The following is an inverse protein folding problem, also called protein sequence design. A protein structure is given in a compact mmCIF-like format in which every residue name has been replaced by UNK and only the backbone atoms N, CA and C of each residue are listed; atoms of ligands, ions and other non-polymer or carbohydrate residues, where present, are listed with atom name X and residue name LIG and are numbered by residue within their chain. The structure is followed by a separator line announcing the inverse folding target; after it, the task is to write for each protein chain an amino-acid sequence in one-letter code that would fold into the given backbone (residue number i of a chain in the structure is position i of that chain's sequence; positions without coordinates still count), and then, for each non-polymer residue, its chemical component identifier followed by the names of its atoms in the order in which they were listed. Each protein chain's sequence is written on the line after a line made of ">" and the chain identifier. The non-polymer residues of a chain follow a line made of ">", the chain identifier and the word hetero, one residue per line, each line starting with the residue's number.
data_IF_369937158693
#
_entry.id   IF_369937158693
#
_cell.length_a   1.000
_cell.length_b   1.000
_cell.length_c   1.000
_cell.angle_alpha   90.00
_cell.angle_beta   90.00
_cell.angle_gamma   90.00
#
_symmetry.space_group_name_H-M   'P 1'
#
loop_
_entity.id
_entity.type
_entity.pdbx_description
1 polymer ?
#
# COMPACT_ATOMS: atom_id res chain seq x y z
N UNK A 1 2.60 12.33 -6.77
CA UNK A 1 1.44 12.83 -8.12
C UNK A 1 1.41 11.03 -8.61
N UNK A 2 1.95 10.14 -8.38
CA UNK A 2 2.10 8.79 -8.35
C UNK A 2 0.62 7.92 -7.97
N UNK A 3 -0.07 7.89 -7.85
CA UNK A 3 -1.11 7.43 -6.70
C UNK A 3 -2.41 7.99 -7.19
N UNK A 4 -2.58 9.54 -7.63
CA UNK A 4 -3.67 10.09 -8.24
C UNK A 4 -3.98 9.13 -9.40
N UNK A 5 -3.65 9.36 -10.56
CA UNK A 5 -3.64 8.24 -11.31
C UNK A 5 -4.67 6.56 -11.58
N UNK A 6 -3.75 6.15 -10.26
CA UNK A 6 -3.92 4.71 -10.03
C UNK A 6 -5.16 4.67 -9.30
N UNK A 7 -5.87 5.85 -8.43
CA UNK A 7 -6.62 5.37 -7.39
C UNK A 7 -8.03 4.99 -7.84
N UNK A 8 -7.89 5.73 -9.00
CA UNK A 8 -9.75 4.94 -9.14
C UNK A 8 -9.91 3.85 -9.59
N UNK A 9 -8.71 3.23 -10.67
CA UNK A 9 -8.77 1.29 -11.28
C UNK A 9 -8.51 1.21 -9.22
N UNK A 10 -7.76 1.02 -8.53
CA UNK A 10 -7.53 0.93 -7.13
C UNK A 10 -8.85 0.58 -6.21
N UNK A 11 -9.99 1.77 -6.09
CA UNK A 11 -11.22 1.88 -5.68
C UNK A 11 -12.31 1.03 -6.40
N UNK A 12 -11.94 0.73 -7.96
CA UNK A 12 -12.71 -0.18 -8.68
C UNK A 12 -12.96 -1.79 -8.36
N UNK A 13 -11.35 -1.62 -8.65
CA UNK A 13 -11.05 -3.25 -8.10
C UNK A 13 -10.92 -3.54 -7.08
N UNK A 14 -11.43 -2.83 -5.82
CA UNK A 14 -12.07 -3.44 -4.32
C UNK A 14 -13.41 -3.28 -4.33
N UNK A 15 -13.98 -2.07 -5.16
CA UNK A 15 -15.50 -3.06 -5.32
C UNK A 15 -16.04 -3.62 -5.83
N UNK A 16 -15.03 -3.93 -6.84
CA UNK A 16 -15.36 -5.49 -7.66
C UNK A 16 -15.51 -6.64 -6.72
N UNK A 17 -13.83 -6.68 -6.33
CA UNK A 17 -13.48 -7.43 -5.29
C UNK A 17 -15.08 -7.77 -4.20
N UNK A 18 -15.58 -6.94 -3.35
CA UNK A 18 -16.29 -6.94 -2.26
C UNK A 18 -17.23 -7.23 -3.12
N UNK A 19 -18.42 -7.15 -3.89
CA UNK A 19 -19.48 -7.07 -4.61
C UNK A 19 -19.22 -8.08 -4.79
N UNK A 20 -18.22 -9.09 -5.60
CA UNK A 20 -18.31 -10.74 -5.77
C UNK A 20 -18.45 -11.60 -4.37
N UNK A 21 -17.70 -10.73 -3.35
CA UNK A 21 -17.92 -11.58 -2.08
C UNK A 21 -19.12 -11.77 -1.57
N UNK A 22 -19.95 -10.50 -1.75
CA UNK A 22 -21.53 -10.03 -1.19
C UNK A 22 -22.47 -11.48 -2.27
N UNK A 23 -22.01 -11.31 -3.42
CA UNK A 23 -22.80 -12.28 -4.16
C UNK A 23 -22.62 -13.43 -4.06
N UNK A 24 -21.40 -14.23 -3.71
CA UNK A 24 -21.22 -15.28 -3.47
C UNK A 24 -22.20 -15.68 -1.97
N UNK A 25 -22.08 -14.83 -1.38
CA UNK A 25 -22.87 -15.18 -0.25
C UNK A 25 -24.62 -14.82 -0.35
N UNK A 26 -25.13 -14.02 -1.11
CA UNK A 26 -26.35 -14.05 -1.33
C UNK A 26 -26.92 -14.76 -2.59
N UNK A 27 -25.68 -15.25 -3.23
CA UNK A 27 -25.96 -15.83 -4.60
C UNK A 27 -26.73 -17.66 -4.23
N UNK A 28 -28.27 -17.72 -5.17
CA UNK A 28 -28.78 -18.68 -5.16
C UNK A 28 -28.64 -19.45 -6.59
N UNK A 29 -27.58 -19.12 -7.16
CA UNK A 29 -28.04 -19.62 -9.01
C UNK A 29 -26.71 -19.30 -9.56
N UNK A 30 -26.70 -20.19 -10.31
CA UNK A 30 -25.41 -20.29 -10.80
C UNK A 30 -24.44 -19.10 -11.52
N UNK A 31 -25.89 -18.07 -12.27
CA UNK A 31 -25.74 -17.03 -12.82
C UNK A 31 -24.28 -16.29 -12.21
N UNK A 32 -24.93 -16.15 -10.28
CA UNK A 32 -24.44 -15.40 -9.42
C UNK A 32 -23.01 -15.75 -8.93
N UNK A 33 -22.58 -16.47 -9.10
CA UNK A 33 -21.23 -17.83 -8.97
C UNK A 33 -20.70 -17.23 -10.32
N UNK A 34 -21.11 -17.28 -11.46
CA UNK A 34 -20.16 -16.55 -12.82
C UNK A 34 -20.07 -14.84 -12.76
N UNK A 35 -21.18 -14.50 -12.15
CA UNK A 35 -20.82 -12.79 -12.14
C UNK A 35 -19.89 -12.48 -11.29
N UNK A 36 -19.69 -13.13 -9.87
CA UNK A 36 -18.90 -12.66 -9.00
C UNK A 36 -17.46 -13.58 -9.88
N UNK A 37 -17.13 -14.32 -10.09
CA UNK A 37 -16.06 -14.69 -11.03
C UNK A 37 -15.54 -13.63 -11.91
N UNK A 38 -16.15 -12.90 -13.01
CA UNK A 38 -16.22 -11.97 -13.74
C UNK A 38 -15.97 -10.93 -12.87
N UNK A 39 -16.45 -10.37 -12.07
CA UNK A 39 -16.48 -9.30 -11.10
C UNK A 39 -14.59 -9.37 -10.42
N UNK A 40 -14.71 -10.74 -9.67
CA UNK A 40 -13.01 -10.77 -9.13
C UNK A 40 -12.01 -11.42 -10.18
N UNK A 41 -12.07 -11.56 -11.70
CA UNK A 41 -11.01 -11.55 -13.05
C UNK A 41 -11.03 -10.10 -12.98
N UNK A 42 -12.05 -9.19 -13.12
CA UNK A 42 -11.92 -7.71 -13.51
C UNK A 42 -11.09 -6.95 -12.26
N UNK A 43 -11.43 -7.29 -10.83
CA UNK A 43 -10.32 -6.49 -9.67
C UNK A 43 -9.04 -6.96 -9.80
N UNK A 44 -8.73 -8.37 -10.48
CA UNK A 44 -7.63 -8.86 -10.63
C UNK A 44 -6.50 -8.23 -11.47
N UNK A 45 -7.66 -8.05 -12.46
CA UNK A 45 -7.33 -7.02 -13.91
C UNK A 45 -6.24 -5.59 -13.77
N UNK A 46 -7.82 -4.78 -12.97
CA UNK A 46 -7.34 -3.00 -12.86
C UNK A 46 -6.30 -3.04 -10.95
N UNK A 47 -5.99 -3.54 -9.95
CA UNK A 47 -5.22 -3.80 -9.32
C UNK A 47 -4.95 -5.20 -8.16
N UNK A 48 -4.71 -5.86 -8.60
CA UNK A 48 -4.04 -7.33 -7.89
C UNK A 48 -4.41 -7.34 -6.05
N UNK A 49 -3.72 -6.49 -5.73
CA UNK A 49 -3.86 -6.46 -3.81
C UNK A 49 -5.24 -6.09 -3.47
N UNK A 50 -6.02 -5.31 -4.18
CA UNK A 50 -7.20 -5.06 -4.29
C UNK A 50 -7.89 -6.51 -4.32
N UNK A 51 -7.91 -7.28 -5.27
CA UNK A 51 -8.80 -8.59 -5.05
C UNK A 51 -8.54 -9.85 -3.92
N UNK A 52 -7.62 -9.17 -2.75
CA UNK A 52 -7.36 -9.63 -1.50
C UNK A 52 -8.68 -9.63 -0.81
N UNK A 53 -8.73 -8.31 -0.86
CA UNK A 53 -10.72 -7.86 -0.17
C UNK A 53 -11.64 -8.67 -0.48
N UNK A 54 -12.06 -9.66 -1.43
CA UNK A 54 -12.66 -10.64 -1.57
C UNK A 54 -12.64 -11.62 -0.57
N UNK A 55 -11.05 -12.27 -0.56
CA UNK A 55 -11.12 -13.09 0.88
C UNK A 55 -11.32 -12.10 2.22
N UNK A 56 -10.79 -11.60 2.43
CA UNK A 56 -11.09 -10.68 3.97
C UNK A 56 -12.81 -10.54 4.06
N UNK A 57 -13.50 -10.11 3.06
CA UNK A 57 -15.27 -10.18 2.97
C UNK A 57 -15.99 -11.03 3.20
N UNK A 58 -15.12 -12.58 2.42
CA UNK A 58 -15.97 -13.54 2.60
C UNK A 58 -15.79 -14.41 3.57
N UNK A 59 -14.41 -14.17 4.20
CA UNK A 59 -14.08 -14.73 5.66
C UNK A 59 -15.33 -13.74 6.77
N UNK A 60 -14.93 -12.43 6.68
CA UNK A 60 -15.56 -11.93 7.95
C UNK A 60 -17.71 -11.80 7.42
N UNK A 61 -17.95 -11.99 6.39
CA UNK A 61 -19.21 -12.57 6.74
C UNK A 61 -19.57 -13.95 6.92
N UNK A 62 -18.43 -15.32 6.15
CA UNK A 62 -18.79 -16.34 7.24
C UNK A 62 -18.42 -16.31 8.92
N UNK A 63 -17.96 -15.28 9.04
CA UNK A 63 -17.39 -14.98 10.53
C UNK A 63 -18.85 -14.71 11.35
N UNK A 64 -19.73 -13.61 10.76
CA UNK A 64 -20.78 -13.07 10.79
C UNK A 64 -22.15 -13.88 11.05
N UNK A 65 -22.22 -14.80 9.73
CA UNK A 65 -22.93 -15.64 10.03
C UNK A 65 -23.42 -16.77 10.86
N UNK A 66 -21.66 -17.28 11.55
CA UNK A 66 -21.64 -18.23 12.36
C UNK A 66 -22.05 -17.60 13.78
N UNK A 67 -21.58 -16.05 13.91
CA UNK A 67 -22.32 -15.77 15.25
C UNK A 67 -23.69 -15.35 14.87
N UNK A 68 -24.63 -15.89 14.08
CA UNK A 68 -26.11 -15.22 13.58
C UNK A 68 -26.09 -13.72 13.45
N UNK A 69 -25.42 -13.11 13.09
CA UNK A 69 -25.96 -11.61 12.90
C UNK A 69 -25.81 -11.42 12.11
N UNK A 70 -25.67 -12.32 10.86
CA UNK A 70 -26.57 -12.46 9.75
C UNK A 70 -27.95 -13.05 9.83
N UNK A 71 -29.33 -12.21 8.67
CA UNK A 71 -30.63 -12.91 8.95
C UNK A 71 -30.71 -13.91 8.35
N UNK A 72 -30.96 -14.92 8.27
CA UNK A 72 -31.36 -16.76 8.33
C UNK A 72 -31.78 -16.04 6.16
N UNK A 73 -32.72 -15.28 6.24
CA UNK A 73 -32.64 -15.22 4.83
C UNK A 73 -31.81 -15.05 3.95
N UNK A 74 -30.17 -14.62 4.17
CA UNK A 74 -29.10 -14.41 3.91
C UNK A 74 -28.18 -16.22 4.13
N UNK A 75 -28.79 -16.67 4.50
CA UNK A 75 -27.90 -18.50 4.81
C UNK A 75 -28.33 -19.33 3.59
N UNK A 76 -28.10 -18.87 2.23
CA UNK A 76 -28.50 -20.53 1.12
C UNK A 76 -28.00 -21.48 1.22
N UNK A 77 -26.69 -21.10 1.18
CA UNK A 77 -25.20 -22.71 1.52
C UNK A 77 -25.10 -22.73 2.87
N UNK A 78 -24.70 -23.78 3.48
CA UNK A 78 -23.98 -24.00 4.66
C UNK A 78 -22.19 -23.21 4.30
N UNK A 79 -22.16 -22.73 5.67
CA UNK A 79 -21.20 -21.99 5.56
C UNK A 79 -19.56 -22.24 4.94
N UNK A 80 -19.66 -23.66 4.99
CA UNK A 80 -18.38 -24.77 4.33
C UNK A 80 -18.39 -24.85 2.95
N UNK A 81 -19.68 -24.72 2.44
CA UNK A 81 -20.09 -24.62 0.71
C UNK A 81 -19.48 -23.14 0.37
N UNK A 82 -20.26 -21.91 0.96
CA UNK A 82 -19.54 -20.75 0.62
C UNK A 82 -18.23 -20.41 0.74
N UNK A 83 -17.49 -20.60 1.73
CA UNK A 83 -15.81 -20.75 1.83
C UNK A 83 -15.41 -21.48 0.77
N UNK A 84 -15.83 -22.94 0.10
CA UNK A 84 -15.28 -23.34 -0.84
C UNK A 84 -15.49 -22.86 -2.12
N UNK A 85 -16.63 -22.28 -2.27
CA UNK A 85 -16.77 -21.42 -3.88
C UNK A 85 -16.17 -20.65 -3.82
N UNK A 86 -16.24 -19.76 -2.47
CA UNK A 86 -15.21 -18.40 -2.48
C UNK A 86 -13.92 -18.77 -2.95
N UNK A 87 -13.27 -19.96 -1.83
CA UNK A 87 -12.07 -19.94 -2.30
C UNK A 87 -11.36 -20.71 -3.94
N UNK A 88 -12.43 -21.28 -4.67
CA UNK A 88 -12.82 -21.64 -5.96
C UNK A 88 -12.74 -20.50 -7.17
N UNK A 89 -13.62 -19.52 -6.71
CA UNK A 89 -13.54 -18.42 -7.69
C UNK A 89 -12.14 -17.32 -7.55
N UNK A 90 -11.87 -17.26 -6.50
CA UNK A 90 -10.58 -16.53 -5.76
C UNK A 90 -9.38 -16.98 -7.13
N UNK A 91 -9.52 -18.28 -6.91
CA UNK A 91 -8.36 -19.16 -7.45
C UNK A 91 -8.60 -19.58 -8.84
N UNK A 92 -9.70 -19.43 -9.43
CA UNK A 92 -10.07 -19.50 -10.55
C UNK A 92 -9.92 -18.07 -11.76
N UNK A 93 -10.37 -17.07 -10.79
CA UNK A 93 -10.17 -15.84 -11.19
C UNK A 93 -8.72 -15.19 -11.29
N UNK A 94 -7.76 -15.81 -10.66
CA UNK A 94 -6.68 -15.66 -10.52
C UNK A 94 -6.15 -16.80 -11.68
N UNK A 95 -6.37 -17.44 -12.30
CA UNK A 95 -5.91 -18.63 -13.14
C UNK A 95 -5.98 -17.97 -13.99
N UNK A 96 -7.44 -17.32 -14.40
CA UNK A 96 -7.76 -16.55 -15.50
C UNK A 96 -7.10 -15.55 -15.84
N UNK A 97 -6.80 -14.94 -15.09
CA UNK A 97 -6.04 -13.60 -15.08
C UNK A 97 -4.45 -13.84 -15.68
N UNK A 98 -4.13 -14.95 -14.41
CA UNK A 98 -2.50 -15.50 -15.25
C UNK A 98 -2.64 -16.03 -16.88
N UNK A 99 -3.48 -16.83 -17.17
CA UNK A 99 -3.93 -16.95 -18.34
C UNK A 99 -3.96 -15.52 -19.37
N UNK A 100 -4.72 -15.04 -19.21
CA UNK A 100 -4.52 -13.50 -20.08
C UNK A 100 -3.53 -12.97 -20.28
N UNK A 101 -2.66 -12.94 -19.03
CA UNK A 101 -1.66 -12.16 -19.04
C UNK A 101 -0.50 -13.16 -19.88
N UNK A 102 -0.33 -14.37 -19.85
CA UNK A 102 0.22 -15.17 -20.81
C UNK A 102 0.04 -15.23 -22.13
N UNK A 103 -0.75 -15.09 -22.26
CA UNK A 103 -1.51 -14.98 -23.99
C UNK A 103 -1.42 -13.34 -24.48
N UNK A 104 -1.63 -12.90 -23.81
CA UNK A 104 -1.76 -11.48 -24.64
C UNK A 104 -0.66 -10.56 -23.81
N UNK A 105 -0.02 -10.61 -22.63
CA UNK A 105 1.39 -9.77 -22.44
C UNK A 105 2.68 -10.57 -22.34
N UNK A 106 2.56 -12.10 -22.80
CA UNK A 106 4.07 -12.66 -21.94
C UNK A 106 5.46 -12.46 -22.13
N UNK A 107 5.38 -10.82 -23.51
CA UNK A 107 7.50 -10.31 -23.21
C UNK A 107 6.39 -8.92 -23.30
N UNK A 108 6.10 -8.50 -22.75
CA UNK A 108 6.13 -6.83 -22.42
C UNK A 108 5.66 -6.13 -20.97
N UNK A 109 5.98 -7.42 -19.77
CA UNK A 109 6.42 -7.31 -18.72
C UNK A 109 7.48 -6.45 -18.43
N UNK A 110 7.83 -4.88 -17.98
CA UNK A 110 8.68 -4.26 -17.44
C UNK A 110 9.51 -4.82 -16.67
N UNK A 111 10.31 -4.90 -16.31
CA UNK A 111 11.74 -5.50 -14.93
C UNK A 111 10.96 -5.36 -14.01
N UNK A 112 9.94 -4.00 -13.66
CA UNK A 112 9.22 -4.05 -12.21
C UNK A 112 8.35 -5.10 -11.84
N UNK A 113 7.46 -5.18 -13.22
CA UNK A 113 6.20 -5.83 -13.43
C UNK A 113 6.24 -7.49 -12.88
N UNK A 114 7.80 -7.58 -13.75
CA UNK A 114 8.54 -9.04 -13.73
C UNK A 114 8.97 -9.72 -12.32
N UNK A 115 9.58 -8.48 -11.63
CA UNK A 115 10.16 -8.84 -10.77
C UNK A 115 9.07 -9.02 -9.43
N UNK A 116 8.11 -8.29 -9.99
CA UNK A 116 7.04 -8.44 -8.73
C UNK A 116 5.94 -9.41 -9.08
N UNK A 117 5.95 -10.04 -9.84
CA UNK A 117 5.14 -11.25 -10.64
C UNK A 117 5.93 -12.50 -9.84
N UNK A 118 6.75 -12.68 -9.61
CA UNK A 118 8.08 -13.59 -8.94
C UNK A 118 7.07 -14.51 -7.77
N UNK A 119 7.37 -15.73 -7.64
CA UNK A 119 6.53 -16.72 -6.80
C UNK A 119 7.91 -17.20 -5.93
N UNK A 120 7.96 -17.31 -4.78
CA UNK A 120 8.71 -17.67 -3.73
C UNK A 120 9.24 -19.55 -4.23
N UNK A 121 10.33 -19.96 -3.72
CA UNK A 121 10.74 -21.26 -4.56
C UNK A 121 9.95 -22.29 -3.95
N UNK A 122 9.35 -23.57 -4.73
CA UNK A 122 8.80 -24.40 -4.41
C UNK A 122 9.37 -25.58 -3.58
N UNK A 123 10.46 -25.22 -2.62
CA UNK A 123 10.99 -26.25 -1.50
C UNK A 123 10.47 -25.94 -0.30
N UNK A 124 11.39 -26.42 0.64
CA UNK A 124 11.78 -26.55 1.75
C UNK A 124 11.16 -25.40 2.80
N UNK A 125 11.71 -24.29 2.10
CA UNK A 125 11.96 -23.43 2.45
C UNK A 125 10.16 -22.03 2.24
N UNK A 126 9.37 -22.99 1.89
CA UNK A 126 8.12 -22.22 1.50
C UNK A 126 7.60 -21.86 2.69
N UNK A 127 7.09 -22.72 3.56
CA UNK A 127 6.34 -22.51 4.69
C UNK A 127 7.31 -21.41 5.53
N UNK A 128 8.81 -21.19 5.70
CA UNK A 128 9.07 -19.97 6.48
C UNK A 128 8.99 -19.03 5.72
N UNK A 129 9.28 -18.98 4.22
CA UNK A 129 8.67 -17.39 3.52
C UNK A 129 7.56 -16.89 3.41
N UNK A 130 6.29 -18.13 3.52
CA UNK A 130 4.75 -17.71 3.97
C UNK A 130 4.80 -16.83 5.14
N UNK A 131 5.19 -17.58 6.45
CA UNK A 131 5.36 -17.60 7.57
C UNK A 131 5.60 -15.92 7.78
N UNK A 132 6.65 -15.40 7.19
CA UNK A 132 7.26 -13.99 7.16
C UNK A 132 6.85 -13.11 6.53
N UNK A 133 5.86 -13.46 5.05
CA UNK A 133 5.13 -13.10 4.25
C UNK A 133 3.67 -12.23 5.63
N UNK A 134 3.11 -13.24 5.90
CA UNK A 134 2.24 -13.26 7.01
C UNK A 134 2.32 -12.00 8.21
N UNK A 135 3.91 -11.99 9.08
CA UNK A 135 4.31 -11.60 9.88
C UNK A 135 4.51 -9.92 9.87
N UNK A 136 5.31 -9.92 8.46
CA UNK A 136 5.85 -8.73 7.69
C UNK A 136 4.48 -7.64 7.85
N UNK A 137 3.55 -7.30 6.92
CA UNK A 137 1.89 -6.54 7.46
C UNK A 137 1.78 -6.25 8.74
N UNK A 138 1.64 -7.51 9.05
CA UNK A 138 1.82 -7.04 11.27
C UNK A 138 2.12 -6.79 12.15
N UNK A 139 3.90 -6.61 11.48
CA UNK A 139 4.79 -6.00 11.92
C UNK A 139 4.75 -4.50 11.41
N UNK A 140 4.03 -4.37 10.00
CA UNK A 140 4.15 -2.87 9.74
C UNK A 140 3.16 -2.07 10.55
N UNK A 141 1.53 -3.14 10.64
CA UNK A 141 0.96 -2.29 11.60
C UNK A 141 1.46 -1.88 12.96
N UNK A 142 2.02 -2.75 13.15
CA UNK A 142 2.89 -2.46 15.02
C UNK A 142 3.47 -0.75 14.76
N UNK A 143 4.34 -0.78 13.91
CA UNK A 143 5.40 0.35 13.23
C UNK A 143 4.20 1.41 13.15
N UNK A 144 3.52 1.51 12.06
CA UNK A 144 2.77 2.22 11.84
C UNK A 144 1.88 2.99 13.20
N UNK A 145 0.71 2.06 13.92
CA UNK A 145 -0.26 2.67 14.71
C UNK A 145 0.33 2.11 16.11
N UNK A 146 1.25 2.14 16.53
CA UNK A 146 1.93 1.75 18.09
C UNK A 146 1.90 3.35 18.80
N UNK A 147 1.50 4.20 18.18
CA UNK A 147 1.36 5.64 19.14
C UNK A 147 0.10 5.65 19.42
N UNK A 148 -0.14 5.53 21.07
CA UNK A 148 -1.10 5.33 21.56
C UNK A 148 -2.40 6.21 21.32
N UNK A 149 -2.25 7.26 21.05
CA UNK A 149 -3.51 8.37 20.50
C UNK A 149 -3.73 7.41 19.27
N UNK A 150 -2.98 6.73 18.65
CA UNK A 150 -3.60 5.99 17.00
C UNK A 150 -4.23 4.71 17.06
N UNK A 151 -3.95 4.08 18.40
CA UNK A 151 -3.85 2.56 18.71
C UNK A 151 -5.29 2.50 19.32
N UNK A 152 -5.31 3.53 20.11
CA UNK A 152 -6.61 3.57 21.04
C UNK A 152 -7.89 3.80 20.42
N UNK A 153 -8.15 4.48 19.05
CA UNK A 153 -9.11 3.87 18.86
C UNK A 153 -9.60 2.40 18.23
N UNK A 154 -8.54 2.23 17.51
CA UNK A 154 -8.62 0.40 17.15
C UNK A 154 -8.76 -0.41 18.51
N UNK A 155 -8.27 0.01 19.77
CA UNK A 155 -8.73 -1.16 21.15
C UNK A 155 -10.24 -0.52 21.07
N UNK A 156 -10.35 0.57 21.48
CA UNK A 156 -11.45 0.92 21.55
C UNK A 156 -12.87 0.39 20.84
N UNK A 157 -12.57 -0.07 19.10
CA UNK A 157 -13.21 -0.55 18.70
C UNK A 157 -13.58 -2.15 19.06
N UNK A 158 -12.51 -2.75 18.74
CA UNK A 158 -12.15 -4.04 18.91
C UNK A 158 -12.25 -4.28 20.47
N UNK A 159 -12.71 -3.66 21.66
CA UNK A 159 -13.10 -4.45 23.19
C UNK A 159 -14.87 -4.24 22.68
N UNK A 160 -15.30 -2.82 22.15
CA UNK A 160 -16.65 -2.44 22.18
C UNK A 160 -17.24 -3.93 21.01
N UNK A 161 -16.67 -4.37 20.24
CA UNK A 161 -17.13 -5.90 19.21
C UNK A 161 -16.79 -6.99 20.28
N UNK A 162 -15.63 -7.17 20.88
CA UNK A 162 -15.61 -8.52 21.93
C UNK A 162 -16.79 -8.07 23.22
N UNK A 163 -16.45 -6.95 23.44
CA UNK A 163 -17.88 -7.18 24.62
C UNK A 163 -19.50 -7.62 24.12
N UNK A 164 -20.10 -6.98 22.98
CA UNK A 164 -20.92 -7.07 22.10
C UNK A 164 -21.11 -8.70 21.92
N UNK A 165 -20.01 -9.38 21.33
CA UNK A 165 -20.07 -10.91 20.95
C UNK A 165 -20.01 -11.81 21.84
N UNK A 166 -19.27 -11.53 23.35
CA UNK A 166 -19.57 -12.36 24.76
C UNK A 166 -20.76 -12.39 24.96
N UNK A 167 -21.56 -11.09 24.96
CA UNK A 167 -22.96 -10.50 25.46
C UNK A 167 -24.10 -11.65 24.53
N UNK A 168 -23.74 -11.33 23.05
CA UNK A 168 -24.28 -12.24 22.60
C UNK A 168 -24.16 -13.40 22.29
N UNK A 169 -23.39 -13.98 22.55
CA UNK A 169 -23.02 -15.91 22.28
C UNK A 169 -22.18 -16.28 23.05
N UNK A 170 -22.21 -17.66 23.82
CA UNK A 170 -21.30 -18.07 24.73
C UNK A 170 -19.86 -18.33 24.58
N UNK A 171 -19.20 -18.30 25.66
CA UNK A 171 -17.85 -17.92 25.58
C UNK A 171 -17.28 -19.20 24.64
N UNK A 172 -17.34 -20.04 24.36
CA UNK A 172 -17.09 -20.87 22.99
C UNK A 172 -17.12 -20.38 21.57
N UNK A 173 -18.78 -20.31 21.28
CA UNK A 173 -18.93 -19.54 19.67
C UNK A 173 -17.98 -18.34 19.51
N UNK A 174 -18.08 -17.38 20.60
CA UNK A 174 -17.30 -16.24 20.88
C UNK A 174 -15.68 -15.97 20.25
N UNK A 175 -15.45 -17.15 21.06
CA UNK A 175 -13.61 -17.36 21.03
C UNK A 175 -13.46 -18.08 19.27
N UNK A 176 -14.06 -18.86 19.23
CA UNK A 176 -14.05 -19.61 17.47
C UNK A 176 -14.04 -18.39 16.56
N UNK A 177 -15.33 -17.25 17.01
CA UNK A 177 -15.23 -15.97 16.07
C UNK A 177 -14.32 -15.36 15.94
N UNK A 178 -13.35 -14.63 17.27
CA UNK A 178 -11.99 -14.24 17.13
C UNK A 178 -11.14 -14.96 16.31
N UNK A 179 -11.00 -16.04 16.65
CA UNK A 179 -10.14 -16.61 16.04
C UNK A 179 -10.76 -17.09 14.06
N UNK A 180 -11.25 -17.04 14.08
CA UNK A 180 -11.53 -16.56 12.37
C UNK A 180 -11.58 -15.34 12.19
N UNK A 181 -11.65 -14.46 13.03
CA UNK A 181 -11.31 -12.80 12.70
C UNK A 181 -10.09 -13.04 12.56
N UNK A 182 -9.34 -13.73 13.56
CA UNK A 182 -7.91 -13.65 13.58
C UNK A 182 -7.05 -14.42 12.21
N UNK A 183 -7.59 -15.39 12.20
CA UNK A 183 -7.44 -15.97 10.42
C UNK A 183 -7.73 -15.75 9.17
N UNK A 184 -9.03 -14.61 9.39
CA UNK A 184 -9.03 -13.58 7.93
C UNK A 184 -8.15 -12.30 8.14
N UNK A 185 -7.18 -12.12 9.43
CA UNK A 185 -6.47 -10.94 9.36
C UNK A 185 -5.34 -11.77 8.77
N UNK A 186 -4.48 -12.94 9.23
CA UNK A 186 -3.40 -13.38 8.82
C UNK A 186 -3.69 -13.43 7.56
N UNK A 187 -4.70 -14.30 6.95
CA UNK A 187 -4.33 -14.87 5.37
C UNK A 187 -4.76 -13.21 4.63
N UNK A 188 -5.65 -12.54 5.40
CA UNK A 188 -5.81 -11.12 4.42
C UNK A 188 -5.05 -10.76 3.18
N UNK A 189 -3.44 -10.77 3.19
CA UNK A 189 -2.57 -10.44 1.80
C UNK A 189 -3.12 -11.83 0.35
N UNK A 190 -3.82 -12.61 1.07
CA UNK A 190 -3.99 -13.59 -0.13
C UNK A 190 -2.86 -14.03 -1.16
N UNK A 191 -2.88 -14.48 -2.48
CA UNK A 191 -2.42 -14.64 -3.23
C UNK A 191 -0.74 -13.57 -2.95
N UNK A 192 -0.60 -12.69 -2.72
CA UNK A 192 0.42 -11.82 -2.01
C UNK A 192 1.47 -12.62 -1.03
N UNK A 193 1.06 -14.13 -0.44
CA UNK A 193 1.51 -14.54 0.27
C UNK A 193 2.83 -15.55 0.17
N UNK A 194 2.49 -15.65 -1.52
CA UNK A 194 3.71 -16.50 -2.02
C UNK A 194 4.40 -15.95 -3.34
N UNK A 195 3.91 -14.61 -3.09
CA UNK A 195 5.18 -13.79 -4.08
C UNK A 195 6.66 -13.74 -2.85
N UNK A 196 7.65 -13.72 -3.98
CA UNK A 196 9.13 -13.89 -3.36
C UNK A 196 9.29 -12.21 -2.79
N UNK A 197 9.02 -10.95 -3.43
CA UNK A 197 8.55 -9.63 -2.48
C UNK A 197 7.19 -9.42 -2.28
N UNK A 198 6.62 -9.24 -0.99
CA UNK A 198 5.56 -8.92 -0.68
C UNK A 198 4.98 -7.85 -0.56
N UNK A 199 5.89 -6.83 -1.36
CA UNK A 199 5.49 -5.61 -1.33
C UNK A 199 4.78 -5.06 -0.21
N UNK A 200 4.47 -5.25 0.77
CA UNK A 200 3.80 -5.12 1.38
C UNK A 200 4.17 -3.22 2.41
N UNK A 201 5.62 -3.66 2.15
CA UNK A 201 5.80 -1.70 2.17
C UNK A 201 5.21 -0.82 1.88
N UNK A 202 4.37 -1.04 0.72
CA UNK A 202 3.70 0.30 0.12
C UNK A 202 2.65 -0.20 0.31
N UNK A 203 1.68 0.84 1.14
CA UNK A 203 0.22 1.40 1.80
C UNK A 203 -0.74 0.74 0.80
N UNK A 204 -0.41 1.32 -0.67
CA UNK A 204 -1.37 0.75 -2.04
C UNK A 204 -1.93 -0.32 -1.87
N UNK A 205 -0.66 -1.59 -1.24
CA UNK A 205 -1.25 -2.84 -0.97
C UNK A 205 -2.31 -3.52 0.27
N UNK A 206 -1.85 -2.57 1.09
CA UNK A 206 -2.70 -2.66 2.43
C UNK A 206 -4.28 -2.44 1.73
N UNK A 207 -4.62 -2.24 1.01
CA UNK A 207 -6.22 -1.42 0.79
C UNK A 207 -7.43 -2.88 1.15
N UNK A 208 -6.70 -4.31 1.30
CA UNK A 208 -7.97 -4.78 1.86
C UNK A 208 -7.99 -5.13 3.13
N UNK A 209 -7.38 -4.24 4.48
CA UNK A 209 -7.50 -3.78 5.51
C UNK A 209 -8.86 -2.61 5.75
N UNK A 210 -9.43 -2.48 5.02
CA UNK A 210 -10.94 -1.68 4.57
C UNK A 210 -11.32 -2.46 4.55
N UNK A 211 -11.98 -3.57 3.72
CA UNK A 211 -12.60 -4.42 4.05
C UNK A 211 -12.98 -4.35 5.28
N UNK A 212 -11.76 -5.12 5.75
CA UNK A 212 -11.50 -5.63 7.46
C UNK A 212 -12.59 -4.97 8.43
N UNK A 213 -11.88 -3.55 8.31
CA UNK A 213 -12.57 -2.62 9.51
C UNK A 213 -13.92 -2.41 9.42
N UNK A 214 -14.40 -2.13 8.08
CA UNK A 214 -15.69 -1.68 7.51
C UNK A 214 -16.31 -2.93 8.52
N UNK A 215 -16.17 -4.21 7.82
CA UNK A 215 -16.97 -5.41 8.42
C UNK A 215 -16.92 -5.38 9.92
N UNK A 216 -16.39 -5.10 10.90
CA UNK A 216 -15.88 -5.29 12.38
C UNK A 216 -17.14 -3.89 12.66
N UNK A 217 -17.06 -3.24 11.81
CA UNK A 217 -17.99 -2.06 12.46
C UNK A 217 -19.39 -2.51 12.02
N UNK A 218 -19.72 -2.79 10.54
CA UNK A 218 -21.26 -3.35 10.89
C UNK A 218 -21.52 -4.44 11.46
N UNK A 219 -20.47 -5.51 11.66
CA UNK A 219 -21.39 -6.10 12.96
C UNK A 219 -21.39 -5.66 14.41
N UNK A 220 -20.43 -4.59 14.31
CA UNK A 220 -20.55 -3.99 15.97
C UNK A 220 -21.97 -3.57 15.61
N UNK A 221 -22.24 -2.67 14.78
CA UNK A 221 -23.65 -1.89 14.54
C UNK A 221 -24.97 -3.35 14.40
N UNK A 222 -24.58 -4.13 13.84
CA UNK A 222 -25.76 -5.14 14.06
C UNK A 222 -25.75 -6.02 15.20
N UNK A 223 -25.03 -6.20 16.27
CA UNK A 223 -24.72 -6.69 16.94
C UNK A 223 -25.74 -5.69 18.59
N UNK A 224 -25.46 -4.14 18.29
CA UNK A 224 -25.65 -3.35 19.59
C UNK A 224 -27.11 -3.33 19.24
N UNK A 225 -27.79 -3.48 17.86
CA UNK A 225 -29.23 -3.50 17.40
C UNK A 225 -29.57 -4.36 17.82
N UNK A 226 -29.03 -6.01 17.86
CA UNK A 226 -29.95 -6.97 18.11
C UNK A 226 -30.28 -7.09 20.19
N UNK A 227 -29.10 -6.68 20.28
CA UNK A 227 -28.85 -6.40 22.03
C UNK A 227 -29.50 -5.40 22.78
N UNK A 228 -30.08 -4.15 21.61
CA UNK A 228 -30.96 -3.10 22.15
C UNK A 228 -29.61 -2.04 22.78
N UNK A 229 -28.61 -1.63 22.46
CA UNK A 229 -27.89 -1.63 23.24
C UNK A 229 -26.92 -0.26 22.50
N UNK A 230 -28.05 1.00 21.97
CA UNK A 230 -27.24 1.82 20.86
C UNK A 230 -26.16 2.60 21.03
N UNK A 231 -25.54 2.67 22.94
CA UNK A 231 -24.86 3.27 22.68
C UNK A 231 -23.17 2.76 22.69
N UNK A 232 -23.20 1.40 22.34
CA UNK A 232 -22.08 0.69 22.25
C UNK A 232 -21.78 0.68 20.50
N UNK A 233 -22.57 1.68 19.53
CA UNK A 233 -22.38 1.88 18.02
C UNK A 233 -21.60 2.87 17.97
N UNK A 234 -21.23 3.61 19.25
CA UNK A 234 -20.39 5.35 18.71
C UNK A 234 -19.29 4.82 19.98
N UNK A 235 -18.88 3.21 19.84
CA UNK A 235 -17.37 2.35 19.56
C UNK A 235 -16.76 2.34 18.44
N UNK A 236 -17.27 2.85 17.65
CA UNK A 236 -16.99 3.19 16.11
C UNK A 236 -16.28 4.80 15.60
N UNK A 237 -16.85 5.51 16.50
CA UNK A 237 -16.92 6.63 16.07
C UNK A 237 -15.06 7.37 16.53
N UNK A 238 -14.31 6.70 17.65
CA UNK A 238 -13.08 7.25 17.95
C UNK A 238 -12.14 6.43 16.45
N UNK A 239 -12.42 5.67 16.05
CA UNK A 239 -12.10 5.53 14.78
C UNK A 239 -12.31 6.35 13.47
N UNK A 240 -13.65 6.00 12.90
CA UNK A 240 -13.88 7.62 12.18
C UNK A 240 -13.15 8.59 12.38
N UNK A 241 -13.47 8.87 13.46
CA UNK A 241 -12.40 10.29 13.65
C UNK A 241 -11.06 10.76 13.47
N UNK A 242 -10.53 8.82 13.87
CA UNK A 242 -8.67 8.90 13.92
C UNK A 242 -8.70 8.99 11.89
N UNK A 243 -9.70 8.68 11.33
CA UNK A 243 -9.48 8.11 9.62
C UNK A 243 -9.47 9.79 9.24
N UNK A 244 -10.66 10.23 9.54
CA UNK A 244 -10.71 12.14 9.50
C UNK A 244 -9.65 12.21 9.83
N UNK A 245 -9.13 12.60 10.80
CA UNK A 245 -7.61 13.60 11.15
C UNK A 245 -6.53 13.10 10.22
N UNK A 246 -6.16 11.98 9.98
CA UNK A 246 -5.35 11.20 9.23
C UNK A 246 -5.49 11.35 7.78
N UNK A 247 -6.55 11.60 6.97
CA UNK A 247 -6.48 12.11 5.70
C UNK A 247 -6.50 13.45 5.75
N UNK A 248 -6.54 14.19 7.05
CA UNK A 248 -6.98 15.79 6.93
C UNK A 248 -4.95 15.92 7.13
N UNK A 249 -4.33 15.33 8.03
CA UNK A 249 -3.20 15.37 7.93
C UNK A 249 -1.99 14.81 6.62
N UNK A 250 -2.72 14.25 6.30
CA UNK A 250 -2.07 13.58 5.10
C UNK A 250 -1.91 14.35 3.96
N UNK A 251 -3.19 15.27 3.73
CA UNK A 251 -3.47 15.92 2.52
C UNK A 251 -2.68 17.21 2.82
N UNK A 252 -2.40 17.35 4.07
CA UNK A 252 -1.72 19.24 4.11
C UNK A 252 -0.10 18.79 3.82
N UNK A 253 0.18 17.36 4.74
CA UNK A 253 1.80 16.80 4.30
C UNK A 253 2.13 16.83 3.04
N UNK A 254 1.50 16.45 2.22
CA UNK A 254 1.48 16.06 1.11
C UNK A 254 1.59 17.35 -0.17
N UNK A 255 0.73 18.65 0.41
CA UNK A 255 0.74 19.72 -0.24
C UNK A 255 1.81 20.02 -0.20
N UNK A 256 2.21 20.20 1.05
CA UNK A 256 3.36 20.91 1.97
C UNK A 256 4.55 20.54 1.28
N UNK A 257 4.70 19.23 1.00
CA UNK A 257 5.57 18.46 0.34
C UNK A 257 6.06 18.68 -1.15
N UNK A 258 4.81 18.74 -1.83
CA UNK A 258 5.07 18.74 -3.22
C UNK A 258 5.13 20.30 -3.42
N UNK A 259 5.02 21.26 -2.86
CA UNK A 259 5.69 22.83 -2.93
C UNK A 259 7.14 22.58 -2.59
N UNK A 260 7.60 21.78 -1.24
CA UNK A 260 8.94 22.07 -1.26
C UNK A 260 9.86 21.69 -2.00
N UNK A 261 9.06 20.25 -2.59
CA UNK A 261 10.05 19.71 -3.84
C UNK A 261 10.46 20.06 -5.22
N UNK A 262 8.87 21.20 -5.58
CA UNK A 262 8.88 21.98 -6.90
C UNK A 262 9.98 23.06 -6.60
N UNK A 263 9.82 23.54 -5.35
CA UNK A 263 11.07 24.68 -5.24
C UNK A 263 12.51 24.60 -5.40
N UNK A 264 13.07 22.88 -4.88
CA UNK A 264 14.16 22.12 -4.99
C UNK A 264 14.12 22.38 -6.42
N UNK A 265 13.18 21.50 -6.84
CA UNK A 265 13.55 20.93 -8.26
C UNK A 265 13.61 21.96 -9.38
N UNK A 266 12.76 23.24 -9.06
CA UNK A 266 13.50 24.32 -10.00
C UNK A 266 14.52 25.31 -10.03
N UNK A 267 15.20 25.03 -8.83
CA UNK A 267 16.56 24.87 -8.55
C UNK A 267 17.63 24.37 -9.28
N UNK A 268 17.56 23.04 -9.47
CA UNK A 268 17.93 22.27 -9.24
C UNK A 268 18.23 21.97 -10.90
N UNK A 269 16.71 22.58 -11.60
CA UNK A 269 16.67 22.63 -13.12
C UNK A 269 17.45 23.69 -13.41
N UNK A 270 17.52 25.04 -12.81
CA UNK A 270 18.28 26.14 -12.78
C UNK A 270 19.64 25.91 -12.88
N UNK A 271 20.16 24.89 -12.37
CA UNK A 271 21.67 25.11 -11.88
C UNK A 271 22.31 24.28 -13.60
N UNK A 272 21.46 22.73 -13.66
CA UNK A 272 21.84 22.14 -14.81
C UNK A 272 21.64 23.16 -15.76
N UNK A 273 20.70 23.56 -16.34
CA UNK A 273 20.63 24.92 -17.40
C UNK A 273 22.18 25.84 -17.49
N UNK A 274 21.70 26.13 -15.58
CA UNK A 274 23.43 26.66 -16.12
C UNK A 274 24.82 26.62 -16.34
N UNK A 275 24.69 25.22 -15.68
CA UNK A 275 25.68 24.31 -16.24
C UNK A 275 26.18 24.19 -17.67
N UNK A 276 24.89 23.76 -18.72
CA UNK A 276 24.87 23.35 -20.05
C UNK A 276 25.28 24.90 -20.78
N UNK A 277 25.43 25.84 -20.08
CA UNK A 277 24.86 27.50 -20.88
C UNK A 277 26.90 27.77 -20.50
N UNK A 278 27.40 26.98 -19.69
CA UNK A 278 28.86 27.65 -20.19
C UNK A 278 29.49 26.76 -20.96
N UNK A 279 29.29 26.56 -21.65
CA UNK A 279 29.85 26.14 -22.77
C UNK A 279 31.10 24.75 -22.97
N UNK A 280 30.39 23.29 -22.34
CA UNK A 280 30.48 22.35 -22.07
C UNK A 280 31.08 21.58 -23.33
N UNK A 281 31.15 22.20 -24.63
CA UNK A 281 31.05 21.58 -25.96
C UNK A 281 30.60 20.22 -26.80
N UNK A 282 29.69 19.55 -25.87
CA UNK A 282 28.95 18.64 -26.32
C UNK A 282 27.75 19.00 -24.84
N UNK A 283 26.19 18.23 -25.55
CA UNK A 283 25.18 18.77 -24.71
C UNK A 283 25.06 17.18 -23.37
N UNK A 284 24.89 18.09 -22.23
CA UNK A 284 24.80 16.67 -21.11
C UNK A 284 23.43 15.77 -21.58
N UNK A 285 23.95 14.45 -21.41
CA UNK A 285 22.87 13.51 -21.70
C UNK A 285 22.49 12.79 -20.69
N UNK A 286 23.38 12.42 -19.91
CA UNK A 286 23.07 11.22 -18.68
C UNK A 286 22.88 12.18 -17.33
N UNK A 287 22.39 12.04 -16.14
CA UNK A 287 22.26 12.03 -14.69
C UNK A 287 22.37 11.07 -13.72
N UNK A 288 23.14 11.10 -13.11
CA UNK A 288 23.67 10.17 -11.39
C UNK A 288 23.21 11.14 -10.70
N UNK A 289 22.13 10.43 -9.98
CA UNK A 289 21.51 11.28 -8.74
C UNK A 289 21.69 10.18 -7.93
N UNK A 290 22.40 10.91 -6.33
CA UNK A 290 22.69 9.94 -5.47
C UNK A 290 21.96 11.22 -4.29
N UNK A 291 21.41 10.06 -3.26
CA UNK A 291 20.65 10.26 -2.34
C UNK A 291 18.96 10.55 -2.29
N UNK A 292 18.68 10.90 -1.58
CA UNK A 292 17.22 11.34 -1.25
C UNK A 292 16.63 12.48 -1.23
N UNK A 293 15.64 13.22 -2.19
CA UNK A 293 14.57 14.75 -1.87
C UNK A 293 14.23 14.46 -0.39
N UNK A 294 14.86 15.80 0.62
CA UNK A 294 14.92 15.61 1.83
C UNK A 294 13.04 15.83 2.10
N UNK A 295 12.66 15.44 3.28
CA UNK A 295 11.66 15.71 3.91
C UNK A 295 10.84 17.54 4.24
N UNK A 296 9.86 17.71 3.79
CA UNK A 296 9.45 18.91 4.45
C UNK A 296 9.17 19.34 5.60
N UNK A 297 9.39 20.18 6.32
CA UNK A 297 9.34 20.52 8.19
C UNK A 297 7.86 19.92 8.39
N UNK A 298 7.20 20.18 7.65
CA UNK A 298 5.58 19.35 7.71
C UNK A 298 4.82 18.36 7.89
N UNK A 299 5.97 17.54 6.73
CA UNK A 299 6.06 16.28 6.47
C UNK A 299 6.79 15.42 7.50
N UNK A 300 7.88 15.98 8.17
CA UNK A 300 8.90 15.73 9.10
C UNK A 300 7.95 15.42 10.45
N UNK A 301 6.93 16.77 10.85
CA UNK A 301 6.44 16.63 12.36
C UNK A 301 5.01 15.81 11.90
N UNK A 302 4.29 15.44 10.96
CA UNK A 302 3.53 15.04 10.56
C UNK A 302 3.90 13.62 10.55
N UNK A 303 4.87 13.01 10.21
CA UNK A 303 5.12 11.71 10.42
C UNK A 303 5.87 10.97 11.96
N UNK A 304 6.13 12.08 12.57
CA UNK A 304 6.40 11.77 14.06
C UNK A 304 5.27 11.07 14.57
N UNK A 305 3.55 11.54 14.26
CA UNK A 305 2.81 11.29 14.95
C UNK A 305 1.80 10.14 14.23
N UNK A 306 2.01 10.23 12.70
CA UNK A 306 1.36 9.12 11.86
C UNK A 306 2.54 8.56 11.26
N UNK A 307 3.48 7.73 11.69
CA UNK A 307 4.38 7.17 10.65
C UNK A 307 3.92 6.79 9.19
N UNK A 308 2.69 5.82 8.80
CA UNK A 308 2.52 5.48 8.16
C UNK A 308 2.14 6.83 7.00
N UNK A 309 2.40 7.89 7.16
CA UNK A 309 2.17 8.88 5.94
C UNK A 309 3.60 9.31 5.57
N UNK A 310 4.35 8.61 5.80
CA UNK A 310 5.46 8.66 5.65
C UNK A 310 6.06 7.63 4.37
N UNK A 311 5.16 6.49 4.06
CA UNK A 311 5.46 5.56 3.45
C UNK A 311 4.51 5.76 2.40
N UNK A 312 2.74 6.96 2.39
CA UNK A 312 2.04 7.55 1.81
C UNK A 312 2.42 8.28 0.63
N UNK A 313 3.69 9.08 1.15
CA UNK A 313 4.37 10.71 0.29
C UNK A 313 6.00 9.82 0.24
N UNK A 314 6.24 9.12 -0.61
CA UNK A 314 7.37 8.74 -0.96
C UNK A 314 8.07 10.04 -2.05
N UNK A 315 9.70 10.26 -1.94
CA UNK A 315 10.42 11.49 -1.90
C UNK A 315 10.34 11.54 -3.56
N UNK A 316 10.19 12.46 -4.22
CA UNK A 316 10.24 12.95 -5.67
C UNK A 316 11.48 12.30 -6.56
N UNK A 317 12.17 12.77 -6.45
CA UNK A 317 13.71 12.72 -6.01
C UNK A 317 14.91 11.18 -5.25
N UNK A 318 14.76 9.91 -5.84
CA UNK A 318 15.69 9.06 -5.31
C UNK A 318 16.32 8.31 -6.10
N UNK A 319 17.57 8.14 -5.94
CA UNK A 319 18.92 7.63 -6.82
C UNK A 319 18.31 6.23 -7.99
N UNK A 320 17.74 5.55 -6.88
CA UNK A 320 18.07 4.45 -7.99
C UNK A 320 16.15 4.28 -8.71
N UNK A 321 15.75 4.98 -8.34
CA UNK A 321 14.46 5.55 -9.20
C UNK A 321 13.82 5.89 -10.59
N UNK A 322 13.48 5.33 -11.66
CA UNK A 322 13.74 5.45 -12.83
C UNK A 322 12.84 6.40 -12.33
N UNK A 323 11.30 6.64 -11.88
CA UNK A 323 10.37 7.77 -12.41
C UNK A 323 10.92 8.83 -11.66
N UNK A 324 11.80 9.00 -10.43
CA UNK A 324 12.50 10.20 -10.95
C UNK A 324 13.12 10.82 -11.89
N UNK A 325 13.46 10.33 -12.85
CA UNK A 325 13.93 11.08 -13.94
C UNK A 325 12.83 11.42 -15.39
N UNK A 326 11.61 10.50 -15.28
CA UNK A 326 10.70 10.84 -15.67
C UNK A 326 9.81 12.28 -15.04
N UNK A 327 9.81 12.96 -13.63
CA UNK A 327 9.61 13.77 -13.57
C UNK A 327 10.48 15.13 -13.93
N UNK A 328 11.89 14.60 -14.10
CA UNK A 328 13.07 16.03 -14.55
C UNK A 328 12.74 15.80 -15.83
N UNK A 329 12.19 14.77 -16.83
CA UNK A 329 11.81 15.06 -18.05
C UNK A 329 10.54 16.00 -18.28
N UNK A 330 9.44 15.68 -16.89
CA UNK A 330 8.18 17.14 -17.17
C UNK A 330 8.71 18.35 -16.70
N UNK A 331 9.71 18.45 -15.84
CA UNK A 331 10.45 19.79 -15.77
C UNK A 331 11.19 20.21 -16.78
N UNK A 332 11.36 19.58 -17.91
CA UNK A 332 11.89 20.18 -18.89
C UNK A 332 13.23 19.71 -19.01
N UNK A 333 13.92 18.54 -18.45
CA UNK A 333 15.12 18.36 -18.54
C UNK A 333 15.25 16.81 -19.04
N UNK A 334 15.47 16.70 -20.45
CA UNK A 334 15.78 15.22 -20.59
C UNK A 334 16.79 14.81 -21.05
N UNK A 335 17.34 14.34 -19.64
CA UNK A 335 18.66 14.01 -19.28
C UNK A 335 18.01 12.13 -19.10
N UNK A 336 18.94 11.28 -19.56
CA UNK A 336 18.85 9.83 -19.18
C UNK A 336 19.22 9.26 -18.02
N UNK A 337 18.85 8.51 -17.50
CA UNK A 337 19.44 7.72 -15.92
C UNK A 337 20.49 6.86 -16.19
N UNK A 338 21.60 7.37 -15.56
CA UNK A 338 22.91 6.55 -15.24
C UNK A 338 23.07 5.96 -14.30
N UNK A 339 23.39 4.16 -13.78
CA UNK A 339 23.45 3.75 -12.61
C UNK A 339 24.74 4.55 -12.24
N UNK A 340 24.88 4.39 -10.69
CA UNK A 340 26.25 4.76 -10.26
C UNK A 340 26.88 3.58 -9.80
N UNK A 341 26.74 2.26 -10.34
CA UNK A 341 27.30 0.76 -10.31
C UNK A 341 28.91 1.03 -10.35
N UNK A 342 29.22 0.37 -9.59
CA UNK A 342 31.24 0.73 -9.65
C UNK A 342 32.20 1.87 -9.49
N UNK A 343 31.08 2.97 -8.85
CA UNK A 343 31.58 4.69 -9.22
C UNK A 343 31.50 5.37 -8.19
N UNK A 344 31.43 4.18 -6.61
CA UNK A 344 31.55 5.13 -5.35
C UNK A 344 32.44 5.68 -4.81
N UNK A 345 33.36 5.27 -5.68
CA UNK A 345 35.01 5.34 -4.75
C UNK A 345 35.78 6.67 -6.16
N UNK A 346 34.86 7.05 -6.92
CA UNK A 346 35.13 7.95 -7.79
C UNK A 346 34.76 9.40 -7.79
N UNK A 347 33.89 9.50 -6.89
CA UNK A 347 32.59 10.49 -6.46
C UNK A 347 33.59 11.55 -5.12
N UNK A 348 33.43 12.81 -5.75
CA UNK A 348 34.62 13.59 -4.94
C UNK A 348 33.26 13.60 -3.22
N UNK A 349 34.92 13.46 -2.72
CA UNK A 349 34.10 13.50 -1.13
C UNK A 349 33.80 14.97 -0.56
N UNK A 350 33.79 15.92 -1.19
CA UNK A 350 33.47 17.24 -0.51
C UNK A 350 33.48 18.05 -2.10
N UNK A 351 31.96 19.08 -2.29
CA UNK A 351 31.94 19.98 -3.51
C UNK A 351 32.52 21.36 -2.91
N UNK A 352 33.67 21.10 -4.08
CA UNK A 352 34.24 22.86 -4.05
C UNK A 352 33.44 23.62 -5.33
N UNK A 353 33.34 24.77 -5.02
CA UNK A 353 32.60 25.59 -6.50
C UNK A 353 33.97 25.83 -7.26
N UNK A 354 33.82 25.26 -8.45
CA UNK A 354 33.89 25.24 -9.62
C UNK A 354 33.50 25.48 -10.92
N UNK A 355 34.39 25.56 -12.15
CA UNK A 355 33.22 25.85 -13.34
C UNK A 355 32.21 24.31 -13.36
N UNK A 356 32.94 23.42 -13.22
CA UNK A 356 31.98 22.43 -13.52
C UNK A 356 31.32 21.90 -12.04
N UNK A 357 31.19 22.68 -11.04
CA UNK A 357 30.69 22.27 -9.93
C UNK A 357 29.71 23.34 -9.58
N UNK A 358 28.19 23.08 -9.31
CA UNK A 358 27.49 23.64 -8.28
C UNK A 358 27.05 23.49 -6.93
N UNK A 359 27.82 23.92 -5.92
CA UNK A 359 27.74 23.59 -4.37
C UNK A 359 26.72 24.56 -3.78
N UNK A 360 26.06 23.78 -2.98
CA UNK A 360 24.33 24.57 -2.42
C UNK A 360 24.42 23.86 -1.08
N UNK A 361 24.06 24.60 -0.28
CA UNK A 361 23.49 24.02 1.02
C UNK A 361 22.09 23.30 0.73
N UNK A 362 21.68 22.59 -0.05
CA UNK A 362 20.49 22.01 -0.94
C UNK A 362 21.14 21.24 -1.49
N UNK A 363 21.63 20.96 -2.28
CA UNK A 363 22.10 19.68 -3.10
C UNK A 363 23.93 20.51 -3.74
N UNK A 364 24.80 19.33 -3.94
CA UNK A 364 25.67 19.57 -5.51
C UNK A 364 25.53 18.95 -6.53
N UNK A 365 25.88 19.59 -7.41
CA UNK A 365 25.89 19.24 -8.93
C UNK A 365 27.42 19.06 -9.53
N UNK A 366 27.95 17.96 -10.04
CA UNK A 366 29.09 18.29 -10.59
C UNK A 366 28.90 17.26 -11.97
N UNK A 367 29.82 18.01 -12.65
CA UNK A 367 30.15 17.69 -14.27
C UNK A 367 30.81 16.46 -14.01
N UNK A 368 30.53 15.10 -14.18
CA UNK A 368 31.19 13.98 -13.65
C UNK A 368 31.86 13.73 -15.28
N UNK A 369 31.54 13.47 -16.27
CA UNK A 369 31.69 13.46 -17.56
C UNK A 369 31.41 14.37 -18.86
N UNK A 370 31.72 14.44 -19.79
CA UNK A 370 31.65 15.26 -20.91
C UNK A 370 29.93 15.30 -20.64
N UNK A 371 29.11 14.30 -20.98
CA UNK A 371 28.15 13.90 -21.51
C UNK A 371 27.03 13.72 -20.14
N UNK A 372 27.75 14.08 -18.79
CA UNK A 372 26.81 13.43 -17.56
C UNK A 372 27.36 14.22 -16.30
N UNK A 373 26.33 14.77 -15.96
CA UNK A 373 26.12 15.31 -14.49
C UNK A 373 25.78 14.65 -13.26
N UNK A 374 26.25 14.68 -12.26
CA UNK A 374 26.22 13.90 -11.16
C UNK A 374 25.29 15.09 -9.94
N UNK A 375 24.32 14.35 -9.77
CA UNK A 375 23.57 15.66 -8.22
C UNK A 375 23.86 14.32 -7.44
N UNK A 376 24.39 14.92 -6.37
CA UNK A 376 24.29 15.07 -5.01
C UNK A 376 23.17 15.58 -4.25
N UNK A 377 22.46 15.00 -3.30
CA UNK A 377 21.15 15.45 -2.23
C UNK A 377 21.92 14.69 -1.09
N UNK A 378 21.44 15.89 -0.18
CA UNK A 378 22.66 15.64 1.51
C UNK A 378 20.82 15.02 1.65
N UNK A 379 21.97 13.57 2.97
CA UNK A 379 21.04 12.73 3.32
C UNK A 379 20.39 13.24 3.82
N UNK A 380 18.91 12.68 4.47
CA UNK A 380 17.35 13.10 4.77
C UNK A 380 17.65 13.05 5.90
N UNK A 381 17.56 13.73 7.07
CA UNK A 381 17.71 14.02 8.36
C UNK A 381 16.64 13.68 9.01
N UNK A 382 16.50 11.87 8.97
CA UNK A 382 15.16 10.93 9.16
C UNK A 382 14.89 11.75 10.52
N UNK A 383 13.51 11.68 11.10
CA UNK A 383 13.50 12.21 12.75
C UNK A 383 13.73 11.00 13.74
N UNK A 384 14.38 11.45 14.61
CA UNK A 384 14.59 10.26 15.14
C UNK A 384 12.98 9.84 15.66
N UNK A 385 12.89 8.55 15.07
CA UNK A 385 11.81 7.90 15.78
C UNK A 385 12.18 8.55 17.29
N UNK A 386 10.71 8.73 17.87
CA UNK A 386 10.91 9.07 19.59
C UNK A 386 10.76 7.13 19.95
N UNK A 387 11.90 7.76 21.02
CA UNK A 387 11.94 6.20 22.01
C UNK A 387 10.87 6.19 22.60
N UNK A 388 10.42 5.37 22.23
CA UNK A 388 8.98 4.78 23.46
C UNK A 388 9.11 4.56 24.56
#
# INVERSE_FOLDING_TARGET
>A
MSYGFDSVFMAMALVCSVMAAILVHLGKSCRTVVVALVLQLASFSLYQPAANGFLVMTGCLCVASGLGVLDRHWQVLSQRWRLLVGLVIYAGGYGLYRVILVLFYEYKLNRYAAGASQLKSFDGSLPLGVIGSVLEPLQLLVEDFSYLPVLLPFLLLLLSYAVLVIQWRPLPVALTAAAGMLLVLLLAPGGMLLLKDSFVRHPRVLLYFGPLLTNVMLQLFALAERLKRPIWRFGSLPLVWLMVVMSYAYGHAFAAQARFEQGRLSRIVGAVSALQVRDLGQPVRYLMVNGTMPRSPVLRNTVRKFPLIDRLIPPLLEGDQTFSYQQLELHGLGLEKRNLDGMENVLPASCQPSVEAICTSEFSLHLFSPDTLYLELPPDQAPARPRT
#
